data_IF_532429639712
#
_entry.id   IF_532429639712
#
_cell.length_a   1.000
_cell.length_b   1.000
_cell.length_c   1.000
_cell.angle_alpha   90.00
_cell.angle_beta   90.00
_cell.angle_gamma   90.00
#
_symmetry.space_group_name_H-M   'P 1'
#
loop_
_entity.id
_entity.type
_entity.pdbx_description
1 polymer ?
#
# COMPACT_ATOMS: atom_id res chain seq x y z
N UNK A 1 -27.42 -9.65 12.50
CA UNK A 1 -27.20 -9.66 11.04
C UNK A 1 -25.10 -8.78 11.47
N UNK A 2 -24.11 -9.99 11.53
CA UNK A 2 -22.80 -9.75 11.52
C UNK A 2 -22.48 -8.70 10.88
N UNK A 3 -21.41 -7.62 11.31
CA UNK A 3 -21.09 -6.39 10.01
C UNK A 3 -20.33 -7.30 8.92
N UNK A 4 -19.64 -8.25 9.07
CA UNK A 4 -18.89 -9.13 7.76
C UNK A 4 -20.06 -9.35 6.83
N UNK A 5 -21.58 -9.89 7.37
CA UNK A 5 -22.12 -10.81 6.45
C UNK A 5 -22.79 -9.08 5.80
N UNK A 6 -22.98 -8.25 5.88
CA UNK A 6 -23.42 -6.53 5.82
C UNK A 6 -22.64 -6.46 4.56
N UNK A 7 -21.26 -6.40 4.58
CA UNK A 7 -20.37 -6.37 3.16
C UNK A 7 -20.46 -7.23 2.48
N UNK A 8 -20.33 -8.71 3.10
CA UNK A 8 -20.77 -10.13 1.88
C UNK A 8 -21.92 -9.42 1.11
N UNK A 9 -22.81 -9.10 1.74
CA UNK A 9 -24.21 -9.24 0.94
C UNK A 9 -24.10 -7.99 0.02
N UNK A 10 -23.50 -6.87 0.43
CA UNK A 10 -23.00 -5.76 -0.56
C UNK A 10 -22.44 -5.87 -1.56
N UNK A 11 -21.42 -6.91 -1.44
CA UNK A 11 -20.44 -7.48 -2.73
C UNK A 11 -21.15 -8.38 -3.72
N UNK A 12 -21.87 -9.29 -2.72
CA UNK A 12 -22.65 -10.37 -3.62
C UNK A 12 -23.77 -9.56 -4.56
N UNK A 13 -23.97 -8.48 -3.94
CA UNK A 13 -25.29 -7.50 -4.67
C UNK A 13 -26.83 -8.06 -4.15
N UNK A 14 -26.51 -8.91 -2.89
CA UNK A 14 -27.61 -9.91 -2.54
C UNK A 14 -28.20 -9.23 -1.24
N UNK A 15 -28.78 -7.63 -1.60
CA UNK A 15 -29.73 -6.59 -1.09
C UNK A 15 -29.26 -6.92 0.81
N UNK A 16 -28.51 -6.29 0.87
CA UNK A 16 -27.87 -5.76 2.48
C UNK A 16 -28.79 -5.14 3.42
N UNK A 17 -29.14 -5.19 4.93
CA UNK A 17 -30.15 -4.35 4.72
C UNK A 17 -29.95 -2.94 5.12
N UNK A 18 -28.81 -2.28 4.93
CA UNK A 18 -27.68 -0.58 4.69
C UNK A 18 -26.82 -1.27 4.16
N UNK A 19 -26.25 -0.25 3.27
CA UNK A 19 -24.72 0.19 2.86
C UNK A 19 -24.01 -0.09 4.22
N UNK A 20 -23.02 -0.81 3.50
CA UNK A 20 -21.34 -1.28 4.46
C UNK A 20 -20.90 0.37 4.90
N UNK A 21 -20.13 1.20 5.93
CA UNK A 21 -20.12 2.21 6.10
C UNK A 21 -18.11 1.70 6.45
N UNK A 22 -17.50 2.27 5.55
CA UNK A 22 -15.94 2.34 5.97
C UNK A 22 -15.35 3.54 6.28
N UNK A 23 -14.84 3.61 7.63
CA UNK A 23 -14.18 4.67 8.09
C UNK A 23 -13.01 4.43 8.87
N UNK A 24 -11.91 5.22 8.40
CA UNK A 24 -10.86 5.22 9.06
C UNK A 24 -10.40 6.84 9.93
N UNK A 25 -11.40 7.63 9.49
CA UNK A 25 -11.22 8.65 10.34
C UNK A 25 -11.44 9.37 11.63
N UNK A 26 -12.62 8.99 11.96
CA UNK A 26 -13.16 9.18 13.04
C UNK A 26 -13.37 7.90 14.08
N UNK A 27 -12.50 7.83 15.05
CA UNK A 27 -12.48 6.73 16.04
C UNK A 27 -14.03 5.96 16.47
N UNK A 28 -15.02 6.82 16.97
CA UNK A 28 -16.38 6.60 17.46
C UNK A 28 -17.25 5.90 16.62
N UNK A 29 -17.31 6.16 14.67
CA UNK A 29 -18.04 6.21 13.69
C UNK A 29 -18.39 4.39 13.62
N UNK A 30 -19.27 3.93 13.41
CA UNK A 30 -19.42 2.71 13.05
C UNK A 30 -18.37 2.63 11.89
N UNK A 31 -17.95 1.64 12.15
CA UNK A 31 -17.03 0.69 11.06
C UNK A 31 -17.31 -0.50 10.85
N UNK A 32 -17.97 -1.29 9.70
CA UNK A 32 -17.97 -2.47 9.34
C UNK A 32 -16.97 -3.08 9.14
N UNK A 33 -15.72 -2.36 8.48
CA UNK A 33 -14.27 -3.06 7.95
C UNK A 33 -13.64 -3.00 9.08
N UNK A 34 -12.35 -3.79 9.12
CA UNK A 34 -11.15 -3.82 9.86
C UNK A 34 -10.07 -3.77 8.93
N UNK A 35 -8.94 -2.64 9.00
CA UNK A 35 -8.43 -2.61 7.89
C UNK A 35 -6.84 -3.40 8.54
N UNK A 36 -6.21 -4.05 7.59
CA UNK A 36 -4.84 -4.12 7.26
C UNK A 36 -4.26 -3.76 6.40
N UNK A 37 -3.26 -2.64 6.62
CA UNK A 37 -2.20 -2.51 5.87
C UNK A 37 -0.91 -2.95 5.68
N UNK A 38 -0.35 -2.63 4.30
CA UNK A 38 0.78 -3.43 3.89
C UNK A 38 1.59 -2.50 4.91
N UNK A 39 3.05 -2.95 5.61
CA UNK A 39 4.31 -2.83 6.01
C UNK A 39 5.36 -2.33 5.52
N UNK A 40 5.65 -1.29 6.04
CA UNK A 40 7.05 -1.24 5.32
C UNK A 40 7.74 -0.33 6.71
N UNK A 41 9.61 -0.69 6.49
CA UNK A 41 10.08 -0.79 7.97
C UNK A 41 10.48 0.86 8.27
N UNK A 42 10.33 1.55 7.17
CA UNK A 42 10.84 2.19 7.10
C UNK A 42 9.72 3.94 7.30
N UNK A 43 8.42 3.54 6.75
CA UNK A 43 6.99 3.59 6.72
C UNK A 43 6.18 3.19 7.91
N UNK A 44 5.87 3.48 9.30
CA UNK A 44 5.32 2.76 10.30
C UNK A 44 4.03 4.16 9.95
N UNK A 45 3.91 4.68 9.07
CA UNK A 45 2.41 5.12 8.93
C UNK A 45 2.71 6.18 7.41
N UNK A 46 1.36 7.01 7.06
CA UNK A 46 1.45 7.56 5.64
C UNK A 46 2.16 8.69 5.88
N UNK A 47 2.72 9.84 6.91
CA UNK A 47 3.11 10.78 6.75
C UNK A 47 4.91 10.52 7.75
N UNK A 48 5.92 10.86 6.83
CA UNK A 48 7.04 11.29 7.32
C UNK A 48 7.36 12.86 7.54
N UNK A 49 8.24 13.05 8.79
CA UNK A 49 8.79 13.80 9.30
C UNK A 49 10.15 14.37 8.53
N UNK A 50 10.46 13.29 8.45
CA UNK A 50 11.93 13.60 7.80
C UNK A 50 12.28 12.51 6.53
N UNK A 51 13.23 12.41 5.58
CA UNK A 51 13.40 11.92 4.49
C UNK A 51 14.03 10.29 5.07
N UNK A 52 13.06 9.85 3.96
CA UNK A 52 13.71 8.29 4.40
C UNK A 52 13.55 7.14 3.40
N UNK A 53 14.43 6.38 3.25
CA UNK A 53 14.41 5.17 2.53
C UNK A 53 13.84 4.07 2.73
N UNK A 54 12.44 3.90 1.77
CA UNK A 54 11.58 2.68 1.59
C UNK A 54 12.07 1.58 1.82
N UNK A 55 11.56 -0.17 1.78
CA UNK A 55 12.30 -1.24 1.55
C UNK A 55 12.25 -1.72 -0.07
N UNK A 56 12.09 -0.72 -0.87
CA UNK A 56 12.32 -0.97 -2.44
C UNK A 56 13.65 -0.51 -2.75
N UNK A 57 14.08 0.54 -1.57
CA UNK A 57 15.07 1.92 -1.74
C UNK A 57 14.69 2.47 -2.90
N UNK A 58 13.78 3.09 -2.57
CA UNK A 58 13.29 4.53 -2.89
C UNK A 58 13.68 5.79 -1.72
N UNK A 59 14.29 6.62 -2.21
CA UNK A 59 14.13 7.65 -1.39
C UNK A 59 12.97 8.91 -1.24
N UNK A 60 12.59 8.83 -0.32
CA UNK A 60 11.43 9.95 -0.46
C UNK A 60 12.10 11.41 0.40
N UNK A 61 11.37 12.23 -0.32
CA UNK A 61 11.53 13.13 0.50
C UNK A 61 10.43 14.31 1.00
N UNK A 62 10.19 15.02 2.12
CA UNK A 62 9.27 15.30 2.61
C UNK A 62 9.35 17.09 2.43
N UNK A 63 7.86 17.45 2.03
CA UNK A 63 7.87 18.88 2.02
C UNK A 63 7.50 19.65 3.71
N UNK A 64 7.76 21.10 3.03
CA UNK A 64 6.74 21.72 4.49
C UNK A 64 5.37 21.23 4.36
N UNK A 65 5.18 21.21 4.13
CA UNK A 65 3.50 20.49 4.31
C UNK A 65 3.03 19.21 4.40
N UNK A 66 3.31 18.64 5.74
CA UNK A 66 3.18 17.83 6.47
C UNK A 66 1.93 16.35 5.42
N UNK A 67 2.67 15.74 4.09
CA UNK A 67 1.97 14.65 3.81
C UNK A 67 3.26 13.37 3.33
N UNK A 68 2.37 12.26 2.75
CA UNK A 68 3.04 11.03 2.61
C UNK A 68 4.67 11.36 1.89
N UNK A 69 5.34 12.50 1.45
CA UNK A 69 6.45 13.19 0.58
C UNK A 69 5.85 12.97 -0.64
N UNK A 70 7.44 12.77 -1.09
CA UNK A 70 7.33 12.69 -3.01
C UNK A 70 8.70 11.48 -2.94
N UNK A 71 9.03 10.28 -3.98
CA UNK A 71 9.94 9.64 -4.33
C UNK A 71 10.89 10.80 -5.13
N UNK A 72 12.02 11.01 -4.68
CA UNK A 72 13.57 11.73 -5.56
C UNK A 72 14.52 10.64 -5.73
N UNK A 73 14.62 9.81 -5.16
CA UNK A 73 15.57 8.85 -5.60
C UNK A 73 14.85 7.61 -6.08
N UNK A 74 15.25 7.15 -7.02
CA UNK A 74 14.58 6.20 -8.23
C UNK A 74 16.03 4.93 -7.93
N UNK A 75 15.62 3.62 -7.48
CA UNK A 75 16.48 2.59 -7.57
C UNK A 75 16.91 2.17 -8.68
N UNK A 76 16.06 2.08 -9.54
CA UNK A 76 16.33 1.97 -11.34
C UNK A 76 16.14 3.17 -12.42
N UNK A 77 16.71 4.13 -11.82
CA UNK A 77 16.82 5.13 -12.63
C UNK A 77 17.54 5.03 -14.05
N UNK A 78 18.45 3.93 -13.88
CA UNK A 78 19.54 3.41 -14.77
C UNK A 78 18.82 1.77 -14.89
N UNK A 79 18.41 1.46 -15.70
CA UNK A 79 18.25 0.03 -16.60
C UNK A 79 19.18 -0.73 -16.17
N UNK A 80 20.77 -0.21 -16.10
CA UNK A 80 21.94 -1.43 -15.89
C UNK A 80 22.30 -1.58 -14.57
N UNK A 81 20.73 -1.06 -13.90
CA UNK A 81 20.82 -1.87 -11.95
C UNK A 81 20.27 -2.27 -12.00
N UNK A 82 19.35 -3.30 -12.92
CA UNK A 82 18.09 -4.39 -12.88
C UNK A 82 18.59 -5.64 -12.74
N UNK A 83 19.85 -6.09 -13.25
CA UNK A 83 20.33 -7.41 -12.86
C UNK A 83 20.71 -7.23 -11.44
N UNK A 84 21.25 -6.03 -11.02
CA UNK A 84 21.83 -6.44 -9.07
C UNK A 84 20.33 -5.72 -8.75
N UNK A 85 19.87 -5.62 -8.59
CA UNK A 85 18.20 -4.98 -7.83
C UNK A 85 17.57 -5.98 -7.48
N UNK A 86 17.63 -6.25 -5.90
CA UNK A 86 17.07 -7.20 -5.12
C UNK A 86 15.42 -6.41 -4.58
N UNK A 87 14.38 -6.36 -4.95
CA UNK A 87 13.48 -6.19 -3.93
C UNK A 87 12.89 -6.69 -3.06
N UNK A 88 12.06 -6.30 -1.79
CA UNK A 88 12.34 -6.83 -0.74
C UNK A 88 11.65 -8.23 -0.94
N UNK A 89 11.62 -9.05 0.41
CA UNK A 89 11.16 -10.74 -0.06
C UNK A 89 9.85 -10.14 0.71
N UNK A 90 8.89 -11.02 -0.28
CA UNK A 90 7.71 -11.11 0.26
C UNK A 90 7.16 -11.49 1.14
N UNK A 91 8.19 -13.11 1.58
CA UNK A 91 7.88 -13.89 2.83
C UNK A 91 8.80 -13.65 3.94
N UNK A 92 9.51 -12.09 4.28
CA UNK A 92 9.59 -11.54 5.00
C UNK A 92 8.53 -11.97 6.64
N UNK A 93 9.07 -12.35 7.76
CA UNK A 93 7.65 -12.10 8.42
C UNK A 93 7.43 -10.82 9.13
N UNK A 94 8.54 -9.99 8.96
CA UNK A 94 7.79 -8.46 9.24
C UNK A 94 6.63 -8.03 8.59
N UNK A 95 6.44 -8.70 7.31
CA UNK A 95 5.10 -8.39 6.34
C UNK A 95 3.67 -8.94 7.15
N UNK A 96 4.17 -9.67 7.92
CA UNK A 96 2.88 -10.29 8.79
C UNK A 96 2.61 -10.42 10.16
N UNK A 97 3.30 -9.20 11.22
CA UNK A 97 3.62 -9.51 11.86
C UNK A 97 2.06 -9.23 13.52
N UNK A 98 1.85 -8.28 12.35
CA UNK A 98 0.57 -7.35 13.17
C UNK A 98 -0.98 -7.53 12.29
N UNK A 99 -0.61 -9.31 11.65
CA UNK A 99 -2.04 -9.71 10.91
C UNK A 99 -2.72 -10.62 11.63
N UNK A 100 -2.01 -11.22 13.08
CA UNK A 100 -3.00 -11.84 14.13
C UNK A 100 -3.35 -11.00 15.02
N UNK A 101 -2.46 -9.68 15.88
CA UNK A 101 -3.45 -9.47 16.38
C UNK A 101 -4.46 -8.35 15.42
N UNK A 102 -4.19 -7.94 14.41
CA UNK A 102 -5.37 -7.07 14.14
C UNK A 102 -6.71 -8.09 13.53
N UNK A 103 -6.55 -9.12 13.20
CA UNK A 103 -7.43 -10.78 12.93
C UNK A 103 -7.93 -10.66 14.70
N UNK A 104 -7.81 -10.72 15.50
CA UNK A 104 -8.06 -11.16 17.17
C UNK A 104 -8.52 -9.67 17.71
N UNK A 105 -8.14 -8.53 16.64
CA UNK A 105 -9.43 -7.31 17.46
C UNK A 105 -10.50 -6.87 16.16
N UNK A 106 -10.63 -7.93 14.99
CA UNK A 106 -11.71 -7.56 14.14
C UNK A 106 -13.65 -7.76 14.91
N UNK A 107 -13.63 -9.04 15.75
CA UNK A 107 -14.27 -9.17 15.90
C UNK A 107 -15.43 -9.33 14.65
N UNK A 108 -16.78 -9.52 14.33
CA UNK A 108 -17.71 -9.36 13.45
C UNK A 108 -17.67 -8.34 12.26
N UNK A 109 -16.51 -7.80 12.27
CA UNK A 109 -15.87 -7.14 11.23
C UNK A 109 -15.35 -7.41 9.71
N UNK A 110 -15.79 -7.46 8.58
CA UNK A 110 -15.11 -7.73 7.25
C UNK A 110 -13.44 -7.32 7.11
N UNK A 111 -13.03 -8.21 7.31
CA UNK A 111 -11.36 -7.87 6.98
C UNK A 111 -11.02 -7.52 6.11
N UNK A 112 -10.19 -6.49 5.27
CA UNK A 112 -9.42 -6.02 4.25
C UNK A 112 -8.15 -5.86 4.48
N UNK A 113 -7.55 -6.32 3.43
CA UNK A 113 -5.88 -5.46 3.37
C UNK A 113 -5.85 -5.26 2.28
N UNK A 114 -4.96 -4.21 2.28
CA UNK A 114 -4.72 -2.78 1.33
C UNK A 114 -3.42 -3.04 1.55
N UNK A 115 -3.22 -3.41 0.34
CA UNK A 115 -1.50 -3.32 -0.44
C UNK A 115 -1.53 -2.07 -1.24
N UNK A 116 -0.80 -0.43 -1.40
CA UNK A 116 -0.82 0.56 -1.79
C UNK A 116 0.49 0.40 -2.92
N UNK A 117 0.51 1.25 -3.58
CA UNK A 117 1.61 1.00 -4.69
C UNK A 117 2.00 -0.17 -5.27
N UNK A 118 0.94 -0.27 -6.37
CA UNK A 118 0.86 -1.97 -6.70
C UNK A 118 1.38 -1.29 -8.53
N UNK A 119 1.65 -2.26 -8.96
CA UNK A 119 1.82 -1.99 -10.63
C UNK A 119 2.34 -1.02 -10.94
N UNK A 120 1.93 -0.32 -11.70
CA UNK A 120 2.00 1.27 -12.39
C UNK A 120 2.63 2.48 -11.46
N UNK A 121 2.12 2.14 -10.03
CA UNK A 121 2.80 3.22 -8.66
C UNK A 121 3.99 3.04 -8.68
N UNK A 122 4.48 1.44 -8.39
CA UNK A 122 5.44 1.16 -7.62
C UNK A 122 6.62 1.05 -8.72
N UNK A 123 6.17 1.00 -10.07
CA UNK A 123 7.08 1.41 -11.32
C UNK A 123 7.97 2.18 -11.16
N UNK A 124 7.14 3.51 -11.23
CA UNK A 124 7.24 4.73 -11.54
C UNK A 124 8.09 5.63 -10.14
N UNK A 125 7.98 4.85 -9.19
CA UNK A 125 8.25 4.61 -7.60
C UNK A 125 10.18 4.30 -7.79
N UNK A 126 10.13 3.43 -8.45
CA UNK A 126 11.61 2.38 -9.17
C UNK A 126 12.51 3.29 -10.10
N UNK A 127 11.41 3.70 -10.83
CA UNK A 127 12.03 3.98 -12.32
C UNK A 127 12.08 5.50 -12.32
N UNK A 128 11.26 5.99 -11.52
CA UNK A 128 10.56 7.86 -12.10
C UNK A 128 9.78 8.18 -13.24
N UNK A 129 9.12 8.89 -12.78
CA UNK A 129 7.59 8.85 -13.86
C UNK A 129 7.92 9.24 -14.74
N UNK A 130 8.43 10.47 -15.56
CA UNK A 130 8.80 10.34 -16.88
C UNK A 130 9.53 9.24 -17.84
N UNK A 131 10.26 8.55 -17.12
CA UNK A 131 11.28 7.55 -17.50
C UNK A 131 10.39 6.62 -17.60
N UNK A 132 9.49 6.40 -16.74
CA UNK A 132 8.46 4.95 -16.82
C UNK A 132 7.39 5.08 -17.97
N UNK A 133 6.85 6.19 -17.58
CA UNK A 133 5.58 6.30 -19.40
C UNK A 133 7.01 6.58 -20.57
N UNK A 134 7.93 7.17 -20.53
CA UNK A 134 8.56 6.73 -22.24
C UNK A 134 8.98 4.92 -22.20
N UNK A 135 9.21 4.49 -21.25
CA UNK A 135 9.52 3.16 -21.53
C UNK A 135 8.25 2.06 -21.89
N UNK A 136 7.36 2.48 -22.10
CA UNK A 136 6.17 1.39 -22.43
C UNK A 136 6.34 1.64 -23.85
N UNK A 137 6.86 2.81 -24.10
CA UNK A 137 6.95 2.40 -25.95
C UNK A 137 8.73 2.22 -26.22
N UNK A 138 9.54 2.55 -25.39
CA UNK A 138 11.05 2.66 -25.93
C UNK A 138 11.81 1.24 -25.32
N UNK A 139 11.43 0.45 -24.48
CA UNK A 139 11.50 -0.35 -23.76
C UNK A 139 10.42 -1.44 -22.41
N UNK A 140 9.44 -1.75 -23.99
CA UNK A 140 8.56 -2.44 -23.20
C UNK A 140 8.95 -3.96 -23.05
N UNK A 141 9.99 -4.16 -23.21
CA UNK A 141 10.93 -6.02 -22.25
C UNK A 141 10.96 -5.40 -21.41
N UNK A 142 11.32 -4.54 -21.09
CA UNK A 142 12.28 -4.28 -19.43
C UNK A 142 10.83 -3.54 -18.48
N UNK A 143 9.27 -3.87 -18.75
CA UNK A 143 8.15 -3.77 -18.02
C UNK A 143 7.58 -4.57 -17.76
N UNK A 144 7.69 -5.74 -18.84
CA UNK A 144 7.27 -6.90 -18.02
C UNK A 144 7.58 -8.03 -17.22
#
# INVERSE_FOLDING_TARGET
MLRREIVTRAIEFSSPPRLPFWQNVLAEAPNDFCDCWEMDRAKRGWFFDHAVEDDWGCGWAVSAVKNMGQVVHHPLADWARLASYRPPDPRDPFYFERIEPILAAAGDRYVVVTCHFNLIERLHMLRGFAATLADFYLEPAKIE
#
